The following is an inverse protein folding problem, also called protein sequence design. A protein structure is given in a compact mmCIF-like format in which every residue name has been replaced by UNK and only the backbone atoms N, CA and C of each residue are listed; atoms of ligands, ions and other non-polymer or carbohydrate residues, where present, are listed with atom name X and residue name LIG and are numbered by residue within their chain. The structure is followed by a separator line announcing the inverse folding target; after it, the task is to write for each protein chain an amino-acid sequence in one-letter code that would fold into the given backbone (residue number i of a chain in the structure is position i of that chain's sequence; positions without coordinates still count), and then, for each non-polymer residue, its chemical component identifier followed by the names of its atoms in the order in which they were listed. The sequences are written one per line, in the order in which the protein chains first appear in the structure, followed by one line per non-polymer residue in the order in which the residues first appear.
data_IF_762872373291
#
_entry.id   IF_762872373291
#
_cell.length_a   1.000
_cell.length_b   1.000
_cell.length_c   1.000
_cell.angle_alpha   90.00
_cell.angle_beta   90.00
_cell.angle_gamma   90.00
#
_symmetry.space_group_name_H-M   'P 1'
#
loop_
_entity.id
_entity.type
_entity.pdbx_description
1 polymer ?
#
# COMPACT_ATOMS: atom_id res chain seq x y z
N UNK A 1 4.63 -1.48 33.08
CA UNK A 1 5.02 0.08 32.97
C UNK A 1 4.58 0.60 31.45
N UNK A 2 3.31 0.36 30.95
CA UNK A 2 2.99 0.95 29.58
C UNK A 2 1.95 1.81 29.93
N UNK A 3 1.96 3.34 30.13
CA UNK A 3 0.74 4.15 30.21
C UNK A 3 1.43 5.83 30.39
N UNK A 4 2.56 5.98 31.37
CA UNK A 4 2.83 7.14 31.63
C UNK A 4 3.47 7.82 30.78
N UNK A 5 4.36 7.40 30.03
CA UNK A 5 5.32 7.83 29.27
C UNK A 5 4.60 8.40 28.16
N UNK A 6 3.61 8.11 27.57
CA UNK A 6 2.62 8.72 26.16
C UNK A 6 1.89 9.82 26.59
N UNK A 7 2.22 10.55 27.45
CA UNK A 7 1.13 11.71 27.71
C UNK A 7 2.19 13.30 27.99
N UNK A 8 3.67 12.91 27.95
CA UNK A 8 4.59 13.86 27.41
C UNK A 8 4.47 14.44 25.86
N UNK A 9 4.41 15.82 25.66
CA UNK A 9 4.46 16.50 25.02
C UNK A 9 5.72 16.23 23.95
N UNK A 10 6.46 15.28 23.38
CA UNK A 10 7.44 15.14 22.36
C UNK A 10 6.92 15.87 21.19
N UNK A 11 7.66 16.68 20.68
CA UNK A 11 7.19 17.37 19.65
C UNK A 11 7.22 16.41 18.40
N UNK A 12 7.31 16.51 16.99
CA UNK A 12 7.08 15.50 15.78
C UNK A 12 8.48 14.46 15.77
N UNK A 13 8.61 13.51 15.94
CA UNK A 13 9.63 12.29 15.93
C UNK A 13 10.16 12.15 14.64
N UNK A 14 11.59 11.95 14.59
CA UNK A 14 12.11 12.24 13.42
C UNK A 14 12.30 10.70 12.41
N UNK A 15 10.79 9.88 13.08
CA UNK A 15 11.15 8.37 12.19
C UNK A 15 10.89 8.80 10.94
N UNK A 16 10.92 8.14 10.04
CA UNK A 16 10.42 8.08 8.67
C UNK A 16 8.71 8.00 8.33
N UNK A 17 8.57 9.05 7.78
CA UNK A 17 7.22 9.63 7.08
C UNK A 17 6.37 8.20 6.52
N UNK A 18 5.22 8.02 7.11
CA UNK A 18 4.12 7.56 6.51
C UNK A 18 3.13 7.99 5.79
N UNK A 19 2.18 6.96 4.75
CA UNK A 19 0.78 7.71 4.60
C UNK A 19 -0.33 7.75 5.60
N UNK A 20 0.09 7.80 6.85
CA UNK A 20 -0.60 8.30 8.07
C UNK A 20 -0.02 9.30 9.06
N UNK A 21 1.02 9.81 8.76
CA UNK A 21 1.59 11.32 9.87
C UNK A 21 1.60 12.22 9.40
N UNK A 22 1.22 12.81 7.73
CA UNK A 22 0.92 13.80 7.47
C UNK A 22 -0.48 14.36 7.05
N UNK A 23 -0.71 15.45 6.93
CA UNK A 23 -2.09 16.29 6.09
C UNK A 23 -1.88 16.47 5.13
N UNK A 24 -2.69 16.09 4.35
CA UNK A 24 -2.54 16.14 2.70
C UNK A 24 -1.17 15.27 2.06
N UNK A 25 -0.71 14.97 2.79
CA UNK A 25 0.62 13.75 2.25
C UNK A 25 0.32 12.37 1.69
N UNK A 26 0.51 12.06 0.31
CA UNK A 26 0.44 10.57 -0.21
C UNK A 26 1.52 10.02 -0.29
N UNK A 27 1.65 8.94 0.19
CA UNK A 27 2.65 8.32 -0.03
C UNK A 27 1.96 6.82 -0.62
N UNK A 28 2.30 5.98 -1.77
CA UNK A 28 2.24 5.20 -1.83
C UNK A 28 3.15 3.78 -1.05
N UNK A 29 2.72 2.92 -1.35
CA UNK A 29 3.36 1.19 -0.70
C UNK A 29 4.42 0.54 -1.38
N UNK A 30 4.15 0.59 -2.86
CA UNK A 30 5.19 0.18 -4.29
C UNK A 30 4.74 -0.75 -4.51
N UNK A 31 3.21 -0.77 -4.74
CA UNK A 31 2.16 -1.57 -5.66
C UNK A 31 2.26 -1.49 -6.99
N UNK A 32 3.06 -0.88 -7.70
CA UNK A 32 3.28 -0.13 -8.91
C UNK A 32 1.92 0.65 -9.73
N UNK A 33 2.01 1.22 -10.74
CA UNK A 33 0.94 1.23 -11.45
C UNK A 33 0.15 1.04 -12.08
N UNK A 34 -1.08 1.00 -11.96
CA UNK A 34 -2.35 -0.24 -12.72
C UNK A 34 -3.41 0.55 -13.95
N UNK A 35 -2.28 1.99 -14.40
CA UNK A 35 -3.19 2.57 -14.98
C UNK A 35 -2.53 4.00 -14.84
N UNK A 36 -3.55 5.30 -15.12
CA UNK A 36 -3.64 6.53 -15.40
C UNK A 36 -4.51 7.26 -14.73
N UNK A 37 -3.87 8.77 -13.77
CA UNK A 37 -5.28 9.46 -13.58
C UNK A 37 -5.59 10.18 -14.80
N UNK A 38 -7.12 10.94 -15.05
CA UNK A 38 -7.74 11.37 -15.98
C UNK A 38 -7.36 13.10 -15.88
N UNK A 39 -7.60 13.94 -16.71
CA UNK A 39 -7.31 15.93 -16.32
C UNK A 39 -8.61 15.89 -15.33
N UNK A 40 -9.84 14.78 -14.76
CA UNK A 40 -10.42 15.63 -13.16
C UNK A 40 -10.66 14.84 -12.61
N UNK A 41 -9.14 14.07 -12.28
CA UNK A 41 -9.52 13.20 -10.67
C UNK A 41 -9.59 11.85 -11.03
N UNK A 42 -10.86 11.23 -12.34
CA UNK A 42 -10.51 9.79 -12.31
C UNK A 42 -9.26 9.29 -12.56
N UNK A 43 -9.26 7.72 -12.37
CA UNK A 43 -9.00 7.08 -12.49
C UNK A 43 -8.78 5.66 -13.84
N UNK A 44 -8.18 5.32 -15.24
CA UNK A 44 -8.54 5.00 -15.94
C UNK A 44 -7.52 3.37 -15.71
N UNK A 45 -8.11 1.95 -15.94
CA UNK A 45 -6.90 0.81 -15.42
C UNK A 45 -6.75 0.65 -16.82
N UNK A 46 -5.52 0.16 -16.89
CA UNK A 46 -4.57 -0.25 -18.28
C UNK A 46 -4.74 -2.02 -17.99
N UNK A 47 -5.60 -2.77 -18.61
CA UNK A 47 -5.30 -3.94 -18.27
C UNK A 47 -3.94 -5.15 -18.57
N UNK A 48 -4.04 -4.49 -19.45
CA UNK A 48 -2.45 -4.90 -19.69
C UNK A 48 -1.25 -4.92 -18.88
N UNK A 49 -1.59 -3.70 -17.71
CA UNK A 49 -0.73 -3.92 -16.32
C UNK A 49 -1.17 -4.38 -15.34
N UNK A 50 -2.31 -4.66 -15.19
CA UNK A 50 -3.43 -5.90 -14.38
C UNK A 50 -2.58 -7.17 -14.23
N UNK A 51 -1.95 -7.40 -13.38
CA UNK A 51 -1.60 -9.11 -13.05
C UNK A 51 -2.40 -9.88 -12.58
N UNK A 52 -2.20 -11.22 -14.09
CA UNK A 52 -3.35 -12.45 -13.24
C UNK A 52 -1.82 -13.49 -13.06
N UNK A 53 -2.80 -14.21 -12.26
CA UNK A 53 -2.08 -15.29 -11.67
C UNK A 53 -2.68 -16.76 -12.36
N UNK A 54 -2.11 -17.49 -13.29
CA UNK A 54 -2.42 -18.53 -13.76
C UNK A 54 -2.13 -20.14 -13.26
N UNK A 55 -3.33 -20.02 -12.17
CA UNK A 55 -3.78 -21.41 -10.94
C UNK A 55 -3.83 -22.73 -11.52
N UNK A 56 -2.71 -23.22 -11.77
CA UNK A 56 -2.67 -24.67 -12.15
C UNK A 56 -4.13 -25.45 -11.05
N UNK A 57 -4.54 -26.33 -11.89
CA UNK A 57 -5.24 -27.57 -11.35
C UNK A 57 -4.62 -28.76 -10.85
N UNK A 58 -4.98 -28.68 -9.03
CA UNK A 58 -4.08 -29.68 -8.28
C UNK A 58 -4.89 -30.99 -8.33
N UNK A 59 -6.30 -31.10 -8.52
CA UNK A 59 -6.62 -32.45 -8.51
C UNK A 59 -6.17 -33.66 -8.62
N UNK A 60 -6.10 -34.29 -7.47
CA UNK A 60 -5.02 -35.57 -7.65
C UNK A 60 -3.33 -35.44 -7.58
N UNK A 61 -2.90 -34.05 -7.52
CA UNK A 61 -1.36 -34.09 -7.24
C UNK A 61 -1.10 -34.11 -6.20
N UNK A 62 0.46 -35.17 -6.18
CA UNK A 62 1.00 -35.42 -5.09
C UNK A 62 2.86 -34.95 -5.39
N UNK A 63 2.98 -34.66 -4.33
CA UNK A 63 4.27 -34.35 -4.40
C UNK A 63 5.31 -35.09 -3.62
N UNK A 64 6.42 -36.05 -4.52
CA UNK A 64 6.88 -36.82 -4.63
C UNK A 64 8.31 -36.48 -3.66
#
# INVERSE_FOLDING_TARGET
MFGVLRALPRGAGRTQLTSKRGHNFYKGTGSGAMGRHTKRGGYIIDWNKVRTFVVPDLEGFAVS
#
